data_IF_282221814842
#
_entry.id   IF_282221814842
#
_cell.length_a   1.000
_cell.length_b   1.000
_cell.length_c   1.000
_cell.angle_alpha   90.00
_cell.angle_beta   90.00
_cell.angle_gamma   90.00
#
_symmetry.space_group_name_H-M   'P 1'
#
loop_
_entity.id
_entity.type
_entity.pdbx_description
1 polymer ?
#
# COMPACT_ATOMS: atom_id res chain seq x y z
N UNK A 1 16.57 -1.74 -15.48
CA UNK A 1 15.72 -2.61 -15.54
C UNK A 1 14.92 -1.33 -14.17
N UNK A 2 13.65 -1.16 -14.25
CA UNK A 2 12.69 -1.00 -12.70
C UNK A 2 12.87 -1.77 -11.80
N UNK A 3 12.90 -1.69 -10.53
CA UNK A 3 12.53 -2.10 -9.18
C UNK A 3 10.56 -2.70 -9.42
N UNK A 4 11.19 -3.83 -8.94
CA UNK A 4 9.39 -4.41 -8.58
C UNK A 4 9.09 -5.12 -7.12
N UNK A 5 8.54 -4.08 -6.73
CA UNK A 5 8.39 -4.62 -5.40
C UNK A 5 7.31 -4.95 -4.99
N UNK A 6 6.75 -5.82 -4.16
CA UNK A 6 5.07 -6.48 -3.74
C UNK A 6 5.10 -6.54 -2.65
N UNK A 7 4.26 -6.49 -1.56
CA UNK A 7 3.75 -6.91 -0.20
C UNK A 7 2.11 -7.46 -0.72
N UNK A 8 2.01 -8.24 0.08
CA UNK A 8 0.06 -9.09 0.21
C UNK A 8 -0.14 -8.83 1.57
N UNK A 9 -1.25 -8.26 1.70
CA UNK A 9 -2.32 -8.41 2.81
C UNK A 9 -2.58 -9.49 3.03
N UNK A 10 -2.48 -10.61 3.84
CA UNK A 10 -3.46 -12.07 4.44
C UNK A 10 -4.79 -11.44 5.37
N UNK A 11 -6.01 -11.61 4.39
CA UNK A 11 -7.29 -11.03 4.86
C UNK A 11 -7.70 -12.20 5.93
N UNK A 12 -7.30 -13.51 6.09
CA UNK A 12 -7.37 -14.62 7.16
C UNK A 12 -6.73 -14.18 8.40
N UNK A 13 -5.39 -13.79 8.20
CA UNK A 13 -4.05 -14.10 9.64
C UNK A 13 -4.18 -12.27 9.90
N UNK A 14 -5.14 -11.14 9.26
CA UNK A 14 -4.71 -9.66 9.01
C UNK A 14 -2.98 -9.34 9.14
N UNK A 15 -2.21 -9.71 8.28
CA UNK A 15 -0.58 -9.48 8.59
C UNK A 15 -0.44 -9.12 6.99
N UNK A 16 1.03 -8.06 7.07
CA UNK A 16 1.42 -7.38 6.06
C UNK A 16 2.53 -8.87 5.66
N UNK A 17 2.80 -9.63 4.36
CA UNK A 17 3.67 -10.37 4.42
C UNK A 17 4.67 -10.21 3.03
N UNK A 18 5.54 -10.18 2.87
CA UNK A 18 6.54 -10.31 1.43
C UNK A 18 6.38 -11.14 0.72
N UNK A 19 5.42 -11.67 -0.20
CA UNK A 19 5.26 -12.80 -1.22
C UNK A 19 6.92 -13.04 -1.77
N UNK A 20 7.00 -14.77 -1.76
CA UNK A 20 8.16 -15.01 -2.31
C UNK A 20 8.18 -15.51 -3.80
N UNK A 21 6.46 -15.65 -4.06
CA UNK A 21 6.35 -15.99 -5.41
C UNK A 21 4.79 -15.71 -5.72
N UNK A 22 4.47 -15.58 -6.95
CA UNK A 22 3.11 -15.31 -7.61
C UNK A 22 3.00 -15.86 -8.89
N UNK A 23 1.84 -16.67 -9.00
CA UNK A 23 1.66 -17.52 -10.57
C UNK A 23 0.72 -17.02 -10.75
N UNK A 24 0.42 -16.91 -12.52
CA UNK A 24 -0.20 -16.53 -13.26
C UNK A 24 -0.55 -17.86 -13.98
N UNK A 25 -1.82 -17.87 -14.71
CA UNK A 25 -2.39 -18.60 -15.62
C UNK A 25 -1.89 -18.01 -17.18
N UNK A 26 -1.62 -18.67 -17.65
CA UNK A 26 -1.45 -18.30 -19.52
C UNK A 26 -2.30 -17.32 -20.12
N UNK A 27 -3.73 -17.84 -19.66
CA UNK A 27 -4.57 -17.14 -20.31
C UNK A 27 -5.29 -16.24 -19.07
N UNK A 28 -4.34 -15.59 -18.25
CA UNK A 28 -5.44 -15.14 -17.26
C UNK A 28 -3.91 -13.24 -17.24
N UNK A 29 -4.51 -12.08 -16.82
CA UNK A 29 -4.00 -10.89 -16.73
C UNK A 29 -4.06 -11.10 -14.64
N UNK A 30 -4.78 -11.99 -14.18
CA UNK A 30 -4.81 -12.00 -12.70
C UNK A 30 -4.24 -13.04 -12.25
N UNK A 31 -3.55 -12.78 -11.15
CA UNK A 31 -2.54 -14.15 -10.62
C UNK A 31 -3.72 -15.32 -10.08
N UNK A 32 -3.36 -16.05 -9.70
CA UNK A 32 -4.11 -17.29 -9.31
C UNK A 32 -3.66 -17.82 -7.85
N UNK A 33 -2.10 -17.39 -7.53
CA UNK A 33 -1.79 -18.33 -6.70
C UNK A 33 -0.67 -17.25 -6.20
N UNK A 34 -0.39 -18.04 -4.32
CA UNK A 34 0.63 -16.48 -4.06
C UNK A 34 1.55 -17.44 -3.19
N UNK A 35 2.85 -17.69 -3.10
CA UNK A 35 3.53 -18.56 -1.92
C UNK A 35 3.94 -17.01 -0.82
N UNK A 36 3.99 -17.49 0.09
CA UNK A 36 4.17 -16.73 1.11
C UNK A 36 5.19 -17.37 2.21
N UNK A 37 6.27 -16.81 2.89
CA UNK A 37 7.22 -17.54 3.99
C UNK A 37 7.14 -18.74 5.14
N UNK A 38 7.16 -19.87 4.73
CA UNK A 38 6.84 -20.41 5.61
C UNK A 38 5.40 -21.09 5.17
N UNK A 39 5.02 -21.03 4.26
CA UNK A 39 3.75 -21.81 3.10
C UNK A 39 3.85 -22.33 2.35
N UNK A 40 3.23 -23.30 2.01
CA UNK A 40 3.26 -23.97 0.44
C UNK A 40 2.09 -22.77 -0.64
N UNK A 41 2.06 -23.17 -1.61
CA UNK A 41 1.05 -22.12 -1.91
C UNK A 41 -0.41 -21.88 -2.15
N UNK A 42 -0.80 -20.81 -2.05
CA UNK A 42 -2.34 -20.52 -1.68
C UNK A 42 -2.76 -19.82 -2.30
N UNK A 43 -3.87 -19.99 -2.86
CA UNK A 43 -5.01 -19.31 -3.53
C UNK A 43 -4.88 -17.89 -3.11
N UNK A 44 -4.96 -16.86 -4.35
CA UNK A 44 -4.50 -15.55 -4.10
C UNK A 44 -6.13 -14.82 -3.65
N UNK A 45 -7.07 -15.62 -3.43
CA UNK A 45 -8.46 -14.78 -3.16
C UNK A 45 -8.08 -14.66 -1.49
N UNK A 46 -7.44 -15.20 -0.98
CA UNK A 46 -6.88 -15.36 0.28
C UNK A 46 -6.13 -13.84 0.83
N UNK A 47 -5.70 -13.59 0.23
CA UNK A 47 -4.69 -11.98 -0.25
C UNK A 47 -4.96 -11.00 -0.62
N UNK A 48 -4.42 -9.52 -0.49
CA UNK A 48 -4.31 -8.32 -1.49
C UNK A 48 -3.02 -7.91 -1.90
N UNK A 49 -2.94 -8.37 -3.25
CA UNK A 49 -1.92 -7.65 -3.85
C UNK A 49 -1.50 -6.21 -4.09
N UNK A 50 -0.50 -5.55 -3.51
CA UNK A 50 -0.41 -4.12 -3.47
C UNK A 50 1.35 -3.80 -3.81
N UNK A 51 1.43 -3.25 -4.76
CA UNK A 51 2.33 -2.69 -5.69
C UNK A 51 2.94 -1.51 -4.35
N UNK A 52 4.16 -1.52 -4.95
CA UNK A 52 5.26 0.09 -4.28
C UNK A 52 5.28 0.79 -5.43
N UNK A 53 5.15 1.90 -5.49
CA UNK A 53 4.72 3.17 -5.98
C UNK A 53 6.00 3.79 -6.78
N UNK A 54 7.55 3.51 -6.50
CA UNK A 54 8.70 3.95 -7.19
C UNK A 54 9.02 4.66 -6.53
N UNK A 55 8.29 5.14 -4.91
CA UNK A 55 8.79 6.50 -4.23
C UNK A 55 9.18 6.22 -2.64
N UNK A 56 10.04 6.85 -1.72
CA UNK A 56 9.62 6.26 -0.81
C UNK A 56 9.17 7.53 -0.07
N UNK A 57 8.92 7.91 1.59
CA UNK A 57 8.57 8.52 2.07
C UNK A 57 9.68 9.91 2.51
N UNK A 58 9.81 10.71 3.19
CA UNK A 58 10.53 11.34 3.63
C UNK A 58 11.72 10.86 4.95
N UNK A 59 11.45 9.57 5.41
CA UNK A 59 11.89 8.61 6.47
C UNK A 59 12.61 7.68 5.64
N UNK A 60 12.57 7.37 4.40
CA UNK A 60 13.30 6.48 3.25
C UNK A 60 12.62 5.47 3.44
N UNK A 61 11.53 5.25 3.85
CA UNK A 61 9.98 4.20 4.01
C UNK A 61 9.22 3.96 2.60
N UNK A 62 9.84 2.94 1.98
CA UNK A 62 9.25 2.62 0.43
C UNK A 62 7.58 3.08 0.63
N UNK A 63 6.69 3.68 -0.57
CA UNK A 63 5.75 4.17 -0.34
C UNK A 63 4.45 2.89 -1.23
N UNK A 64 3.74 2.20 -0.61
CA UNK A 64 2.72 0.68 -1.86
C UNK A 64 1.40 1.77 -1.77
N UNK A 65 0.86 0.64 -2.92
CA UNK A 65 -0.65 0.62 -2.91
C UNK A 65 -1.53 0.85 -1.66
N UNK A 66 -2.21 1.37 -1.31
CA UNK A 66 -3.26 1.44 0.18
C UNK A 66 -2.33 2.06 1.68
N UNK A 67 -1.42 2.47 1.18
CA UNK A 67 -0.45 3.27 2.18
C UNK A 67 -1.29 4.57 2.88
N UNK A 68 -1.21 4.86 4.11
CA UNK A 68 -1.96 6.31 3.95
C UNK A 68 -0.65 7.22 4.82
N UNK A 69 -0.71 7.96 3.94
CA UNK A 69 0.71 9.35 4.38
C UNK A 69 -0.40 10.34 4.59
N UNK A 70 0.71 11.09 5.52
CA UNK A 70 0.30 12.60 5.62
C UNK A 70 1.65 13.49 5.08
N UNK A 71 0.68 14.58 4.94
CA UNK A 71 1.59 15.49 4.66
C UNK A 71 1.24 16.88 5.61
N UNK A 72 2.03 17.28 6.48
CA UNK A 72 1.44 18.69 7.30
C UNK A 72 0.79 17.89 8.32
N UNK A 73 -0.62 18.40 8.02
CA UNK A 73 -2.09 18.04 8.78
C UNK A 73 -2.99 17.14 7.75
N UNK A 74 -2.86 16.90 6.72
CA UNK A 74 -3.74 15.99 5.92
C UNK A 74 -2.90 14.65 5.09
N UNK A 75 -4.23 13.97 5.69
CA UNK A 75 -3.62 12.58 5.65
C UNK A 75 -4.48 12.39 4.01
N UNK A 76 -3.44 11.05 3.38
CA UNK A 76 -3.94 10.94 2.01
C UNK A 76 -3.68 9.52 2.22
N UNK A 77 -4.88 8.86 1.38
CA UNK A 77 -4.20 7.43 0.67
C UNK A 77 -3.85 7.24 -0.59
N UNK A 78 -2.71 6.42 -0.61
CA UNK A 78 -2.50 5.67 -2.21
C UNK A 78 -3.42 4.95 -2.98
N UNK A 79 -3.60 5.33 -4.28
CA UNK A 79 -4.20 4.64 -4.94
C UNK A 79 -3.80 4.77 -6.31
N UNK A 80 -4.16 3.60 -7.11
CA UNK A 80 -4.20 3.43 -8.37
C UNK A 80 -4.82 4.13 -9.13
N UNK A 81 -5.02 5.03 -10.03
CA UNK A 81 -5.68 5.67 -11.03
C UNK A 81 -5.63 4.81 -12.48
N UNK A 82 -6.86 4.30 -12.35
CA UNK A 82 -6.77 3.40 -13.76
C UNK A 82 -7.03 4.16 -14.95
N UNK A 83 -7.55 5.37 -14.99
CA UNK A 83 -7.15 6.56 -16.10
C UNK A 83 -6.43 6.98 -16.19
N UNK A 84 -5.35 7.39 -15.14
CA UNK A 84 -4.15 7.77 -15.97
C UNK A 84 -3.16 6.91 -15.77
N UNK A 85 -2.94 5.87 -15.27
CA UNK A 85 -2.86 4.87 -15.19
C UNK A 85 -1.38 5.21 -14.24
N UNK A 86 -1.77 5.87 -13.08
CA UNK A 86 -0.21 6.48 -12.10
C UNK A 86 -0.88 6.02 -10.66
N UNK A 87 0.18 6.08 -10.19
CA UNK A 87 -0.43 6.31 -8.20
C UNK A 87 -0.61 7.32 -8.05
N UNK A 88 -1.56 7.88 -7.28
CA UNK A 88 -2.21 9.15 -6.67
C UNK A 88 -2.25 9.04 -5.15
N UNK A 89 -1.89 10.50 -4.64
CA UNK A 89 -2.95 10.69 -3.51
C UNK A 89 -4.19 11.07 -3.30
N UNK A 90 -5.11 10.41 -2.38
CA UNK A 90 -6.32 10.38 -2.34
C UNK A 90 -6.83 11.24 -0.96
N UNK A 91 -7.36 12.36 -0.68
CA UNK A 91 -7.48 13.02 0.86
C UNK A 91 -8.40 12.29 1.44
N UNK A 92 -8.35 11.87 2.35
CA UNK A 92 -9.30 11.45 3.73
C UNK A 92 -9.68 12.55 3.99
N UNK A 93 -11.91 12.13 3.97
CA UNK A 93 -12.48 13.28 4.51
C UNK A 93 -12.67 14.25 3.51
N UNK A 94 -12.23 13.79 1.77
CA UNK A 94 -12.22 14.61 0.36
C UNK A 94 -12.48 13.86 0.22
N UNK A 95 -12.77 14.24 -1.57
CA UNK A 95 -12.12 14.26 -2.99
C UNK A 95 -11.46 14.88 -3.68
N UNK A 96 -10.23 15.48 -3.21
CA UNK A 96 -9.10 15.90 -3.68
C UNK A 96 -8.08 14.65 -3.51
N UNK A 97 -6.91 15.23 -4.90
CA UNK A 97 -6.01 14.54 -5.22
C UNK A 97 -4.83 15.22 -5.47
N UNK A 98 -3.71 14.53 -5.29
CA UNK A 98 -2.59 15.03 -5.48
C UNK A 98 -1.46 13.96 -6.35
N UNK A 99 -0.60 14.64 -6.90
CA UNK A 99 0.38 13.69 -7.68
C UNK A 99 1.26 12.60 -6.63
N UNK A 100 1.38 11.63 -6.82
CA UNK A 100 2.44 10.30 -6.36
C UNK A 100 3.43 11.17 -5.69
N UNK A 101 4.12 12.02 -6.65
CA UNK A 101 5.66 12.85 -6.09
C UNK A 101 5.63 13.77 -4.96
N UNK A 102 4.33 13.94 -4.33
CA UNK A 102 4.37 14.50 -3.05
C UNK A 102 4.96 13.92 -1.96
N UNK A 103 4.71 12.24 -1.84
CA UNK A 103 5.23 11.33 -1.09
C UNK A 103 6.58 11.57 -0.58
N UNK A 104 7.36 12.25 -0.89
CA UNK A 104 8.67 12.37 -1.04
C UNK A 104 8.61 13.49 0.29
N UNK A 105 7.59 14.78 0.28
CA UNK A 105 7.54 15.28 1.69
C UNK A 105 6.36 15.04 2.71
N UNK A 106 6.30 13.78 2.61
CA UNK A 106 4.94 12.90 3.45
C UNK A 106 5.91 11.73 4.65
N UNK A 107 4.90 11.56 5.53
CA UNK A 107 5.54 10.27 6.20
C UNK A 107 4.60 9.30 5.92
N UNK A 108 4.80 7.83 5.87
CA UNK A 108 3.91 6.82 6.23
C UNK A 108 3.13 6.55 7.90
N UNK A 109 1.89 6.81 7.55
CA UNK A 109 1.49 6.37 9.10
C UNK A 109 0.47 5.13 9.27
N UNK A 110 0.96 4.30 7.90
CA UNK A 110 0.28 3.22 8.15
C UNK A 110 -0.37 2.71 6.81
N UNK A 111 -1.51 1.90 7.12
CA UNK A 111 -1.97 1.75 5.37
C UNK A 111 -3.58 1.05 5.72
N UNK A 112 -4.60 1.31 4.68
CA UNK A 112 -5.90 0.85 4.80
C UNK A 112 -6.25 -0.65 5.92
N UNK A 113 -5.28 -1.61 5.32
CA UNK A 113 -5.79 -3.10 6.09
C UNK A 113 -5.42 -3.27 7.57
N UNK A 114 -4.16 -2.16 8.29
CA UNK A 114 -4.03 -2.17 9.19
C UNK A 114 -4.76 -1.35 10.21
N UNK A 115 -5.76 -1.70 10.75
CA UNK A 115 -6.82 -0.80 11.44
C UNK A 115 -5.76 -0.17 12.93
N UNK A 116 -4.87 -0.55 13.07
CA UNK A 116 -4.19 0.22 14.72
C UNK A 116 -3.99 1.44 14.52
N UNK A 117 -3.92 1.89 13.88
CA UNK A 117 -3.24 3.72 13.61
C UNK A 117 -4.39 4.47 13.46
N UNK A 118 -5.72 4.48 13.47
CA UNK A 118 -6.32 5.57 12.81
C UNK A 118 -7.78 5.55 14.43
N UNK A 119 -7.43 5.57 15.25
CA UNK A 119 -7.78 6.10 16.16
C UNK A 119 -7.90 7.54 16.36
N UNK A 120 -9.00 8.53 16.58
CA UNK A 120 -9.28 9.81 16.85
C UNK A 120 -7.97 10.55 17.53
N UNK A 121 -7.46 9.98 18.47
CA UNK A 121 -6.47 9.78 19.56
C UNK A 121 -5.43 10.27 19.38
N UNK A 122 -4.44 9.02 18.11
CA UNK A 122 -3.66 8.57 17.74
C UNK A 122 -2.68 10.14 16.81
N UNK A 123 -4.02 11.34 16.50
CA UNK A 123 -3.47 12.61 15.41
C UNK A 123 -3.48 13.91 16.58
N UNK A 124 -3.46 13.48 17.64
CA UNK A 124 -2.86 14.51 18.85
C UNK A 124 -1.46 13.94 19.61
N UNK A 125 -0.64 12.47 19.18
CA UNK A 125 0.58 12.55 19.81
C UNK A 125 1.63 12.58 18.60
N UNK A 126 1.97 13.30 17.77
CA UNK A 126 2.98 13.61 17.14
C UNK A 126 3.32 15.11 16.74
N UNK A 127 3.62 16.15 17.89
CA UNK A 127 3.92 17.17 18.15
C UNK A 127 4.96 17.28 19.04
N UNK A 128 6.15 17.05 19.17
CA UNK A 128 7.56 17.66 19.52
C UNK A 128 8.41 17.63 19.03
#
# INVERSE_FOLDING_TARGET
>A
MREIKLRVWDRIQEKMLKPQAISFDTNSTSPFAVSVPGRSWEPIGKYILLQWTGFCDNNGTDVYEGDLVKISSVIYKVIWNKTLATFELLELGSFSKCEISAVECSIVIGNEFQKAHLTPEAVQFTLF
#
